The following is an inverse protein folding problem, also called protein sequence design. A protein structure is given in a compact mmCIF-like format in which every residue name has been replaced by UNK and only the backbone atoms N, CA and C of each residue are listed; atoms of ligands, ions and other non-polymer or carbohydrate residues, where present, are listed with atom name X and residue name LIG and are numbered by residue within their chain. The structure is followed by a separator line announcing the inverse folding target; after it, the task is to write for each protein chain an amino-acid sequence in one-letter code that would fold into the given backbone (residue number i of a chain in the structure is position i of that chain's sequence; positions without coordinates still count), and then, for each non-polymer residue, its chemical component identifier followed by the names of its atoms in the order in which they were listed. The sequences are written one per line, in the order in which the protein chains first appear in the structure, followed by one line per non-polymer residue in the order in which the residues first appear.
data_IF_933328522514
#
_entry.id   IF_933328522514
#
_cell.length_a   1.000
_cell.length_b   1.000
_cell.length_c   1.000
_cell.angle_alpha   90.00
_cell.angle_beta   90.00
_cell.angle_gamma   90.00
#
_symmetry.space_group_name_H-M   'P 1'
#
loop_
_entity.id
_entity.type
_entity.pdbx_description
1 polymer ?
#
# COMPACT_ATOMS: atom_id res chain seq x y z
N UNK A 1 -32.03 -28.72 12.57
CA UNK A 1 -31.74 -27.27 13.23
C UNK A 1 -32.38 -26.10 11.96
N UNK A 2 -33.66 -25.82 12.33
CA UNK A 2 -34.96 -24.88 11.23
C UNK A 2 -34.10 -23.42 11.62
N UNK A 3 -33.32 -23.22 10.17
CA UNK A 3 -33.12 -21.99 10.65
C UNK A 3 -34.50 -21.01 10.56
N UNK A 4 -34.71 -20.17 11.18
CA UNK A 4 -36.17 -19.43 11.50
C UNK A 4 -36.02 -18.61 10.18
N UNK A 5 -37.35 -18.41 9.60
CA UNK A 5 -37.41 -17.55 8.50
C UNK A 5 -37.26 -16.06 8.84
N UNK A 6 -36.12 -15.95 8.89
CA UNK A 6 -36.17 -14.08 9.66
C UNK A 6 -35.05 -13.46 8.15
N UNK A 7 -35.61 -12.19 7.71
CA UNK A 7 -34.31 -11.53 7.38
C UNK A 7 -33.08 -11.23 7.90
N UNK A 8 -31.98 -11.66 7.02
CA UNK A 8 -30.45 -11.14 7.81
C UNK A 8 -29.86 -10.16 7.15
N UNK A 9 -28.88 -9.52 7.77
CA UNK A 9 -27.92 -8.73 6.92
C UNK A 9 -26.29 -9.49 7.00
N UNK A 10 -25.70 -9.91 6.26
CA UNK A 10 -24.55 -10.65 6.18
C UNK A 10 -23.55 -9.50 6.13
N UNK A 11 -22.48 -9.13 7.34
CA UNK A 11 -21.50 -8.31 6.82
C UNK A 11 -20.07 -9.03 7.08
N UNK A 12 -19.23 -9.07 5.83
CA UNK A 12 -18.11 -9.67 5.64
C UNK A 12 -17.04 -8.46 4.71
N UNK A 13 -16.07 -9.13 5.46
CA UNK A 13 -14.62 -8.19 4.10
C UNK A 13 -15.20 -8.13 3.24
N UNK A 14 -13.94 -7.70 2.57
CA UNK A 14 -13.87 -7.95 0.92
C UNK A 14 -13.41 -9.23 0.47
N UNK A 15 -13.78 -10.08 -0.25
CA UNK A 15 -13.09 -11.50 -0.88
C UNK A 15 -13.24 -11.44 -2.07
N UNK A 16 -12.40 -12.65 -2.41
CA UNK A 16 -12.16 -12.24 -3.96
C UNK A 16 -13.45 -12.59 -4.46
N UNK A 17 -14.00 -13.56 -4.64
CA UNK A 17 -15.01 -13.91 -5.19
C UNK A 17 -16.18 -14.22 -4.56
N UNK A 18 -17.59 -12.80 -3.74
CA UNK A 18 -18.41 -13.47 -3.34
C UNK A 18 -19.74 -13.97 -3.69
N UNK A 19 -19.47 -14.55 -5.20
CA UNK A 19 -20.68 -14.94 -5.60
C UNK A 19 -20.72 -16.74 -5.53
N UNK A 20 -20.01 -17.07 -5.33
CA UNK A 20 -19.88 -18.56 -4.93
C UNK A 20 -20.78 -18.38 -3.44
N UNK A 21 -20.85 -17.93 -2.56
CA UNK A 21 -21.54 -17.96 -1.23
C UNK A 21 -22.68 -17.47 -1.43
N UNK A 22 -22.98 -16.07 -2.27
CA UNK A 22 -24.18 -15.37 -2.66
C UNK A 22 -25.11 -16.20 -3.34
N UNK A 23 -24.74 -16.79 -4.88
CA UNK A 23 -25.32 -18.14 -4.89
C UNK A 23 -26.17 -19.14 -4.19
N UNK A 24 -25.04 -20.00 -3.26
CA UNK A 24 -25.69 -20.69 -2.23
C UNK A 24 -26.74 -20.26 -1.31
N UNK A 25 -26.70 -19.01 -1.33
CA UNK A 25 -27.59 -17.98 -0.70
C UNK A 25 -28.85 -18.30 -0.88
N UNK A 26 -28.92 -17.68 -2.29
CA UNK A 26 -30.23 -17.49 -3.45
C UNK A 26 -31.03 -19.06 -3.51
N UNK A 27 -30.11 -19.97 -3.34
CA UNK A 27 -30.47 -21.11 -3.66
C UNK A 27 -31.61 -21.64 -2.32
N UNK A 28 -30.57 -21.39 -1.33
CA UNK A 28 -31.58 -21.78 -0.44
C UNK A 28 -32.90 -20.94 0.04
N UNK A 29 -32.57 -19.95 -0.35
CA UNK A 29 -34.00 -18.53 0.03
C UNK A 29 -35.02 -18.90 -0.61
N UNK A 30 -34.28 -19.77 -1.98
CA UNK A 30 -35.78 -19.48 -3.10
C UNK A 30 -36.24 -21.36 -3.38
N UNK A 31 -35.53 -22.48 -2.72
CA UNK A 31 -36.34 -23.39 -2.15
C UNK A 31 -37.11 -23.29 -0.58
N UNK A 32 -36.85 -22.22 0.34
CA UNK A 32 -37.63 -21.83 1.24
C UNK A 32 -39.00 -20.91 0.61
N UNK A 33 -39.00 -20.25 -0.33
CA UNK A 33 -40.05 -19.34 -0.88
C UNK A 33 -39.59 -17.74 -0.07
N UNK A 34 -38.46 -17.85 0.03
CA UNK A 34 -37.64 -16.52 1.35
C UNK A 34 -37.37 -15.24 0.22
N UNK A 35 -37.18 -14.03 0.47
CA UNK A 35 -37.12 -12.91 0.06
C UNK A 35 -35.74 -13.36 -0.72
N UNK A 36 -35.48 -12.41 -1.53
CA UNK A 36 -34.40 -12.29 -2.83
C UNK A 36 -33.58 -11.84 -1.42
N UNK A 37 -32.12 -12.34 -1.74
CA UNK A 37 -30.48 -12.02 -1.19
C UNK A 37 -30.21 -11.13 -2.37
N UNK A 38 -30.17 -9.93 -1.75
CA UNK A 38 -29.42 -8.86 -2.50
C UNK A 38 -27.40 -8.72 -2.09
N UNK A 39 -26.83 -9.07 -3.14
CA UNK A 39 -25.41 -8.25 -2.33
C UNK A 39 -24.70 -7.00 -2.94
N UNK A 40 -24.57 -6.16 -1.78
CA UNK A 40 -23.84 -4.83 -1.78
C UNK A 40 -22.09 -5.34 -2.06
N UNK A 41 -21.50 -4.86 -2.75
CA UNK A 41 -19.39 -4.64 -2.58
C UNK A 41 -19.53 -3.20 -2.48
N UNK A 42 -18.61 -3.23 -1.74
CA UNK A 42 -17.77 -1.76 -1.55
C UNK A 42 -16.64 -2.34 -1.63
N UNK A 43 -15.69 -1.78 -2.71
CA UNK A 43 -13.95 -2.26 -3.22
C UNK A 43 -13.20 -0.73 -2.55
N UNK A 44 -13.94 0.21 -2.36
CA UNK A 44 -13.03 1.42 -2.32
C UNK A 44 -12.64 1.58 -0.62
N UNK A 45 -11.64 1.79 -0.17
CA UNK A 45 -11.06 1.75 1.54
C UNK A 45 -11.02 3.62 1.39
N UNK A 46 -12.18 4.00 2.78
CA UNK A 46 -12.45 5.09 2.84
C UNK A 46 -10.82 6.32 3.50
N UNK A 47 -9.89 5.48 4.09
CA UNK A 47 -8.71 6.05 4.37
C UNK A 47 -7.82 5.32 3.43
N UNK A 48 -6.17 5.92 2.58
CA UNK A 48 -5.14 5.95 2.49
C UNK A 48 -4.16 5.32 3.10
N UNK A 49 -3.64 4.10 2.49
CA UNK A 49 -3.05 3.60 3.24
C UNK A 49 -1.27 3.79 2.84
N UNK A 50 -0.98 4.32 3.83
CA UNK A 50 0.40 4.77 3.99
C UNK A 50 1.34 3.40 4.26
N UNK A 51 2.25 3.26 3.42
CA UNK A 51 3.14 2.23 3.48
C UNK A 51 4.35 2.40 3.90
N UNK A 52 4.99 1.87 4.82
CA UNK A 52 6.57 2.14 5.65
C UNK A 52 7.26 0.52 5.18
N UNK A 53 8.91 0.67 5.01
CA UNK A 53 9.20 -0.04 5.45
C UNK A 53 10.32 -0.34 7.10
N UNK A 54 10.41 -1.21 7.78
CA UNK A 54 11.30 -1.28 8.80
C UNK A 54 13.17 -1.62 8.36
N UNK A 55 13.81 -0.66 8.22
CA UNK A 55 15.40 -0.89 7.33
C UNK A 55 15.92 -0.53 8.37
N UNK A 56 17.27 -1.16 8.54
CA UNK A 56 18.06 -0.71 9.00
C UNK A 56 17.95 0.00 10.86
N UNK A 57 17.02 -0.12 11.18
CA UNK A 57 16.75 0.51 12.15
C UNK A 57 15.44 1.92 12.41
N UNK A 58 15.53 1.96 11.44
CA UNK A 58 14.32 3.55 10.57
C UNK A 58 13.34 2.62 9.95
N UNK A 59 12.54 3.40 10.31
CA UNK A 59 11.00 3.30 9.54
C UNK A 59 10.97 4.12 8.49
N UNK A 60 11.20 3.62 7.07
CA UNK A 60 10.59 4.50 6.00
C UNK A 60 10.01 4.79 5.25
N UNK A 61 9.43 5.16 4.40
CA UNK A 61 7.88 4.89 3.57
C UNK A 61 8.44 4.10 2.25
N UNK A 62 7.43 3.24 1.68
CA UNK A 62 7.86 2.47 0.74
C UNK A 62 6.20 2.96 -0.24
N UNK A 63 7.13 3.50 -1.55
CA UNK A 63 6.80 3.82 -2.68
C UNK A 63 5.89 2.37 -3.20
N UNK A 64 5.01 1.95 -3.68
CA UNK A 64 4.40 0.43 -3.92
C UNK A 64 5.30 0.20 -5.47
N UNK A 65 5.53 1.18 -6.31
CA UNK A 65 5.59 0.77 -7.42
C UNK A 65 7.55 0.31 -7.18
N UNK A 66 8.09 0.73 -6.19
CA UNK A 66 9.34 0.25 -5.39
C UNK A 66 9.74 -1.72 -5.89
N UNK A 67 8.51 -2.21 -5.74
CA UNK A 67 8.41 -3.46 -5.45
C UNK A 67 7.80 -4.54 -6.73
N UNK A 68 7.81 -3.63 -7.90
CA UNK A 68 7.32 -4.47 -9.10
C UNK A 68 8.62 -4.69 -9.68
N UNK A 69 8.40 -6.02 -10.48
CA UNK A 69 9.46 -6.42 -10.94
C UNK A 69 9.01 -5.94 -12.67
N UNK A 70 9.78 -5.46 -13.04
CA UNK A 70 9.54 -4.87 -14.65
C UNK A 70 9.36 -6.21 -15.17
N UNK A 71 10.08 -7.48 -15.13
CA UNK A 71 9.15 -8.32 -16.42
C UNK A 71 7.71 -8.82 -16.15
N UNK A 72 7.79 -8.79 -15.14
CA UNK A 72 6.28 -9.16 -14.68
C UNK A 72 5.30 -8.10 -14.89
N UNK A 73 5.61 -7.02 -14.90
CA UNK A 73 4.43 -5.71 -14.98
C UNK A 73 4.48 -6.39 -16.86
N UNK A 74 5.41 -5.78 -17.42
CA UNK A 74 5.15 -5.99 -19.14
C UNK A 74 4.47 -7.43 -19.21
N UNK A 75 4.58 -8.41 -19.03
CA UNK A 75 3.90 -9.49 -19.41
C UNK A 75 2.42 -9.45 -18.76
N UNK A 76 2.32 -9.48 -17.84
CA UNK A 76 0.85 -9.68 -16.90
C UNK A 76 0.28 -8.18 -16.60
N UNK A 77 0.76 -6.84 -16.68
CA UNK A 77 0.03 -5.44 -16.00
C UNK A 77 0.48 -5.54 -14.40
N UNK A 78 -0.22 -4.39 -13.60
CA UNK A 78 -0.69 -4.21 -12.93
C UNK A 78 -1.27 -4.94 -11.98
N UNK A 79 -0.98 -5.12 -10.94
CA UNK A 79 -2.27 -5.71 -9.71
C UNK A 79 -3.63 -4.43 -9.26
N UNK A 80 -4.69 -4.69 -9.74
CA UNK A 80 -5.83 -3.88 -9.42
C UNK A 80 -5.90 -2.82 -8.07
N UNK A 81 -5.17 -4.05 -6.66
CA UNK A 81 -4.76 -4.17 -5.58
C UNK A 81 -3.54 -3.05 -4.89
N UNK A 82 -3.03 -2.65 -5.84
CA UNK A 82 -1.83 -1.37 -5.89
C UNK A 82 -2.10 -0.14 -6.23
N UNK A 83 -2.57 0.47 -5.20
CA UNK A 83 -3.18 1.43 -4.33
C UNK A 83 -2.16 2.47 -4.41
N UNK A 84 -2.24 3.76 -4.92
CA UNK A 84 -1.44 4.71 -4.84
C UNK A 84 -2.14 5.99 -4.06
N UNK A 85 -1.42 6.63 -2.89
CA UNK A 85 -2.01 8.07 -1.93
C UNK A 85 -1.43 9.16 -3.17
N UNK A 86 -2.21 10.33 -3.48
CA UNK A 86 -1.37 11.34 -4.09
C UNK A 86 -0.41 11.57 -4.11
N UNK A 87 0.26 11.40 -3.15
CA UNK A 87 1.51 12.10 -2.32
C UNK A 87 2.39 11.11 -3.62
N UNK A 88 2.32 9.72 -3.70
CA UNK A 88 2.63 8.92 -4.31
C UNK A 88 2.52 8.85 -5.86
N UNK A 89 1.51 9.73 -6.23
CA UNK A 89 1.21 9.09 -7.61
C UNK A 89 2.43 10.75 -8.38
N UNK A 90 1.96 11.84 -7.54
CA UNK A 90 3.02 13.18 -7.97
C UNK A 90 4.83 12.80 -8.09
N UNK A 91 4.95 12.12 -7.18
CA UNK A 91 6.29 11.60 -7.37
C UNK A 91 6.86 10.94 -8.08
N UNK A 92 5.55 9.62 -8.64
CA UNK A 92 5.80 8.85 -9.74
C UNK A 92 5.81 9.39 -10.99
N UNK A 93 4.73 10.56 -11.40
CA UNK A 93 4.80 11.34 -12.62
C UNK A 93 5.88 11.96 -12.70
N UNK A 94 6.68 12.91 -11.65
CA UNK A 94 7.79 13.99 -11.74
C UNK A 94 9.37 12.52 -12.00
N UNK A 95 9.23 11.66 -11.18
CA UNK A 95 9.91 11.00 -11.29
C UNK A 95 10.41 10.07 -12.65
N UNK A 96 9.28 9.71 -13.30
CA UNK A 96 9.03 9.29 -14.74
C UNK A 96 9.27 10.42 -15.64
N UNK A 97 8.86 11.56 -15.47
CA UNK A 97 9.10 12.78 -16.47
C UNK A 97 10.62 12.78 -16.66
N UNK A 98 11.59 12.51 -15.43
CA UNK A 98 12.78 13.35 -15.42
C UNK A 98 13.56 11.76 -16.36
N UNK A 99 12.99 10.78 -16.48
CA UNK A 99 14.03 9.33 -17.21
C UNK A 99 13.34 10.19 -18.62
N UNK A 100 12.18 10.19 -19.03
CA UNK A 100 11.85 9.66 -20.34
C UNK A 100 11.85 11.04 -20.88
N UNK A 101 12.10 12.19 -20.43
CA UNK A 101 11.94 13.74 -21.03
C UNK A 101 10.20 13.89 -21.66
N UNK A 102 10.24 14.77 -22.78
CA UNK A 102 9.07 15.36 -23.37
C UNK A 102 8.58 14.53 -24.03
N UNK A 103 7.35 13.99 -23.61
CA UNK A 103 6.28 13.14 -24.14
C UNK A 103 4.98 13.33 -23.77
N UNK A 104 3.86 13.22 -24.99
CA UNK A 104 2.54 13.65 -25.32
C UNK A 104 1.51 13.27 -24.16
N UNK A 105 2.05 11.57 -24.46
CA UNK A 105 1.18 10.54 -23.44
C UNK A 105 1.09 11.04 -22.11
N UNK A 106 2.46 10.98 -21.54
CA UNK A 106 2.98 11.38 -20.48
C UNK A 106 3.06 13.31 -19.75
N UNK A 107 2.72 13.80 -20.52
CA UNK A 107 2.97 15.19 -20.22
C UNK A 107 1.48 15.91 -19.88
N UNK A 108 0.48 15.30 -20.52
CA UNK A 108 -0.81 15.11 -20.51
C UNK A 108 -1.49 14.89 -18.63
N UNK A 109 -0.38 14.27 -18.90
CA UNK A 109 -0.60 13.98 -16.66
C UNK A 109 -0.15 14.97 -15.66
N UNK A 110 0.43 15.67 -16.26
CA UNK A 110 0.85 17.01 -15.20
C UNK A 110 -0.67 17.29 -14.05
N UNK A 111 -0.28 17.05 -13.21
CA UNK A 111 -1.30 17.29 -12.19
C UNK A 111 -1.86 18.39 -12.35
N UNK A 112 -1.16 19.79 -12.92
CA UNK A 112 -1.82 21.26 -13.05
C UNK A 112 -2.36 21.04 -14.21
N UNK A 113 -2.33 19.87 -15.24
CA UNK A 113 -3.34 20.18 -16.27
C UNK A 113 -4.12 19.40 -15.91
N UNK A 114 -4.27 18.38 -15.16
CA UNK A 114 -4.79 16.80 -15.27
C UNK A 114 -6.04 17.79 -14.17
N UNK A 115 -5.57 18.71 -13.56
CA UNK A 115 -7.07 18.92 -12.81
C UNK A 115 -7.40 20.14 -12.75
N UNK A 116 -6.97 20.88 -14.26
CA UNK A 116 -6.92 22.36 -14.47
C UNK A 116 -8.59 22.20 -14.61
N UNK A 117 -9.05 23.68 -14.37
CA UNK A 117 -10.58 23.91 -13.99
C UNK A 117 -11.10 23.21 -12.99
N UNK A 118 -10.84 22.30 -12.21
CA UNK A 118 -11.56 21.77 -11.14
C UNK A 118 -10.94 23.02 -9.87
N UNK A 119 -12.58 23.21 -9.12
CA UNK A 119 -12.44 23.97 -8.10
C UNK A 119 -12.18 23.15 -6.83
N UNK A 120 -12.16 21.86 -6.38
CA UNK A 120 -11.91 21.26 -5.35
C UNK A 120 -11.92 19.45 -6.00
N UNK A 121 -10.32 19.20 -5.58
CA UNK A 121 -10.18 17.65 -5.79
C UNK A 121 -10.82 16.61 -4.82
N UNK A 122 -11.69 15.71 -5.36
CA UNK A 122 -12.44 14.85 -5.05
C UNK A 122 -11.91 13.81 -4.65
N UNK A 123 -12.20 12.35 -3.92
CA UNK A 123 -11.13 11.28 -3.94
C UNK A 123 -11.39 10.85 -5.31
N UNK A 124 -12.84 10.70 -5.64
CA UNK A 124 -12.96 9.93 -6.97
C UNK A 124 -12.04 10.64 -7.87
N UNK A 125 -11.92 12.13 -8.07
CA UNK A 125 -10.96 12.63 -8.93
C UNK A 125 -9.78 11.86 -8.95
N UNK A 126 -9.09 11.85 -7.32
CA UNK A 126 -7.73 11.33 -7.28
C UNK A 126 -8.00 9.83 -7.82
N UNK A 127 -8.70 9.19 -8.15
CA UNK A 127 -8.82 7.59 -7.81
C UNK A 127 -8.48 7.57 -9.75
N UNK A 128 -9.41 8.41 -10.06
CA UNK A 128 -9.32 8.54 -11.67
C UNK A 128 -8.09 8.62 -12.45
N UNK A 129 -7.38 9.95 -12.03
CA UNK A 129 -6.10 10.32 -12.31
C UNK A 129 -5.10 9.11 -12.05
N UNK A 130 -5.45 8.31 -11.09
CA UNK A 130 -4.19 7.13 -10.59
C UNK A 130 -3.99 6.14 -11.54
N UNK A 131 -6.00 5.77 -11.99
CA UNK A 131 -6.16 4.75 -12.89
C UNK A 131 -5.31 5.32 -14.16
N UNK A 132 -5.74 6.41 -14.58
CA UNK A 132 -5.00 7.00 -16.00
C UNK A 132 -3.47 7.09 -15.86
N UNK A 133 -3.24 7.25 -14.68
CA UNK A 133 -1.17 7.51 -14.28
C UNK A 133 -0.78 5.88 -14.81
N UNK A 134 -1.67 4.74 -13.92
CA UNK A 134 -1.21 3.58 -14.05
C UNK A 134 -1.18 3.24 -15.65
N UNK A 135 -2.48 3.43 -16.26
CA UNK A 135 -2.56 2.76 -17.40
C UNK A 135 -1.50 3.41 -18.32
N UNK A 136 -1.51 4.89 -18.36
CA UNK A 136 -0.06 5.16 -19.33
C UNK A 136 1.34 4.82 -18.91
N UNK A 137 1.38 4.71 -17.88
CA UNK A 137 2.96 4.35 -17.10
C UNK A 137 2.90 2.26 -18.27
N UNK A 138 1.94 1.66 -18.10
CA UNK A 138 1.62 0.83 -18.98
C UNK A 138 2.51 0.63 -20.27
N UNK A 139 1.25 1.55 -20.76
CA UNK A 139 1.70 1.87 -21.94
C UNK A 139 3.57 2.56 -22.34
N UNK A 140 3.76 3.00 -21.59
CA UNK A 140 5.01 3.31 -21.83
C UNK A 140 6.16 2.49 -21.72
N UNK A 141 6.02 1.20 -20.47
CA UNK A 141 6.50 -0.05 -20.76
C UNK A 141 6.16 -0.56 -21.97
N UNK A 142 5.36 -1.00 -22.64
CA UNK A 142 4.92 -1.77 -23.62
C UNK A 142 5.52 -0.84 -25.21
N UNK A 143 5.36 0.10 -25.33
CA UNK A 143 5.96 1.13 -26.16
C UNK A 143 7.43 1.06 -26.12
N UNK A 144 8.10 0.47 -25.06
CA UNK A 144 9.56 0.68 -24.90
C UNK A 144 10.17 1.82 -24.89
N UNK A 145 9.79 2.83 -24.20
CA UNK A 145 10.08 4.63 -24.15
C UNK A 145 10.87 4.53 -23.19
N UNK A 146 9.96 3.64 -21.70
CA UNK A 146 11.06 3.31 -20.28
C UNK A 146 11.28 1.88 -20.30
N UNK A 147 12.58 2.08 -20.75
CA UNK A 147 13.85 1.03 -20.87
C UNK A 147 14.19 0.47 -19.26
N UNK A 148 14.54 -1.02 -19.52
CA UNK A 148 14.89 -1.34 -18.41
C UNK A 148 16.07 -0.84 -17.14
N UNK A 149 17.30 0.15 -17.81
CA UNK A 149 17.89 1.33 -16.81
C UNK A 149 16.98 2.50 -16.59
N UNK A 150 16.15 2.80 -17.18
CA UNK A 150 15.34 3.90 -16.83
C UNK A 150 13.91 3.23 -15.66
N UNK A 151 13.76 2.11 -15.77
CA UNK A 151 13.07 1.56 -14.20
C UNK A 151 13.57 1.16 -13.03
N UNK A 152 15.26 0.92 -13.43
CA UNK A 152 16.14 0.79 -12.56
C UNK A 152 16.05 2.33 -11.48
N UNK A 153 16.56 2.84 -12.56
CA UNK A 153 16.35 3.99 -12.11
C UNK A 153 15.69 5.23 -11.21
N UNK A 154 14.22 5.03 -11.79
CA UNK A 154 13.10 5.12 -10.99
C UNK A 154 12.82 4.67 -9.86
N UNK A 155 12.62 2.89 -9.53
CA UNK A 155 12.67 2.35 -8.81
C UNK A 155 13.86 2.73 -7.27
N UNK A 156 15.18 3.87 -7.55
CA UNK A 156 16.47 4.17 -6.43
C UNK A 156 15.50 5.59 -6.51
N UNK A 157 14.97 6.60 -7.85
CA UNK A 157 14.36 7.50 -7.09
C UNK A 157 13.24 7.73 -6.11
N UNK A 158 12.24 6.37 -6.31
CA UNK A 158 11.45 6.51 -5.90
C UNK A 158 11.66 6.36 -4.43
N UNK A 159 12.31 5.33 -4.01
CA UNK A 159 12.71 5.48 -2.64
C UNK A 159 13.60 6.47 -2.29
N UNK A 160 13.39 7.64 -2.53
CA UNK A 160 13.81 9.02 -1.77
C UNK A 160 12.65 9.68 -1.88
N UNK A 161 12.21 9.53 -0.61
CA UNK A 161 10.98 10.58 -0.49
C UNK A 161 11.70 11.91 -0.15
N UNK A 162 11.42 13.04 -1.15
CA UNK A 162 11.77 14.64 -1.37
C UNK A 162 10.83 15.01 0.23
N UNK A 163 11.28 15.60 1.45
CA UNK A 163 10.58 16.00 2.20
C UNK A 163 9.90 17.30 1.38
N UNK A 164 8.37 16.95 0.93
CA UNK A 164 7.54 17.84 0.94
C UNK A 164 7.30 18.73 1.62
N UNK A 165 7.67 19.98 1.54
CA UNK A 165 7.89 21.17 2.28
C UNK A 165 6.25 21.37 2.93
N UNK A 166 6.16 20.87 3.73
CA UNK A 166 4.24 20.74 4.84
C UNK A 166 4.65 21.64 5.65
N UNK A 167 5.74 23.11 5.79
CA UNK A 167 5.29 23.63 7.33
C UNK A 167 5.93 23.08 8.22
N UNK A 168 6.06 22.01 8.40
CA UNK A 168 6.35 21.27 9.33
C UNK A 168 7.56 20.41 9.41
N UNK A 169 8.49 21.01 10.11
CA UNK A 169 9.95 20.73 10.22
C UNK A 169 9.74 19.68 11.14
N UNK A 170 10.45 18.45 10.67
CA UNK A 170 10.74 17.15 11.84
C UNK A 170 12.11 17.52 12.53
N UNK A 171 12.73 17.38 12.81
CA UNK A 171 14.49 17.80 13.42
C UNK A 171 15.36 17.17 11.98
N UNK A 172 16.23 17.89 12.38
CA UNK A 172 17.12 16.85 11.09
C UNK A 172 17.52 15.51 11.19
N UNK A 173 17.11 14.85 10.58
CA UNK A 173 17.36 13.78 9.86
C UNK A 173 19.19 13.60 9.39
N UNK A 174 20.33 13.19 10.11
CA UNK A 174 21.32 12.71 9.52
C UNK A 174 20.82 12.55 8.54
N UNK A 175 21.34 12.50 7.22
CA UNK A 175 21.06 11.90 5.71
C UNK A 175 20.73 10.37 5.90
N UNK A 176 19.84 9.87 6.04
CA UNK A 176 19.39 8.28 6.09
C UNK A 176 20.33 7.55 4.70
N UNK A 177 21.41 7.26 4.41
CA UNK A 177 22.08 6.43 3.88
C UNK A 177 20.98 5.65 2.55
N UNK A 178 21.05 6.11 1.90
CA UNK A 178 19.62 5.77 0.67
C UNK A 178 20.31 4.22 0.91
N UNK A 179 19.47 3.30 1.26
CA UNK A 179 19.49 2.09 1.55
C UNK A 179 18.35 1.66 -0.12
N UNK A 180 19.66 0.35 -1.03
CA UNK A 180 18.58 0.11 -1.79
C UNK A 180 17.47 -1.23 -1.57
N UNK A 181 16.24 -0.63 -1.09
CA UNK A 181 15.18 -1.81 -0.79
C UNK A 181 15.09 -2.94 -2.11
N UNK A 182 16.01 -2.67 -2.88
CA UNK A 182 15.52 -3.84 -3.47
C UNK A 182 16.83 -5.24 -3.19
N UNK A 183 17.12 -5.04 -2.73
CA UNK A 183 18.69 -6.43 -1.78
C UNK A 183 17.95 -6.54 -0.64
N UNK A 184 16.61 -6.16 -0.13
CA UNK A 184 16.00 -6.77 1.08
C UNK A 184 16.00 -8.53 1.22
N UNK A 185 16.76 -9.07 1.85
CA UNK A 185 16.77 -10.77 2.09
C UNK A 185 15.39 -10.82 3.00
N UNK A 186 15.12 -12.05 3.67
CA UNK A 186 14.64 -12.47 4.22
C UNK A 186 15.73 -12.58 5.70
N UNK A 187 15.11 -11.78 6.25
CA UNK A 187 16.01 -11.75 7.85
C UNK A 187 14.88 -12.12 8.77
N UNK A 188 15.33 -12.70 9.45
CA UNK A 188 14.87 -13.58 11.47
C UNK A 188 15.38 -11.88 12.30
N UNK A 189 15.53 -10.54 11.86
CA UNK A 189 16.14 -9.30 12.77
C UNK A 189 14.59 -8.98 13.67
N UNK A 190 13.86 -9.13 12.89
CA UNK A 190 12.57 -9.74 13.74
C UNK A 190 11.80 -10.11 14.97
N UNK A 191 12.96 -10.90 14.93
CA UNK A 191 12.56 -11.83 16.35
C UNK A 191 13.54 -11.12 17.23
N UNK A 192 14.41 -10.67 17.15
CA UNK A 192 15.18 -10.03 17.80
C UNK A 192 14.25 -8.54 18.85
N UNK A 193 14.32 -8.61 20.04
CA UNK A 193 13.55 -7.97 21.37
C UNK A 193 13.82 -6.38 20.85
N UNK A 194 15.16 -6.46 20.59
CA UNK A 194 15.26 -4.95 20.54
C UNK A 194 14.77 -4.36 19.09
N UNK A 195 14.81 -5.21 18.41
CA UNK A 195 14.37 -4.58 16.75
C UNK A 195 13.21 -3.95 17.08
N UNK A 196 12.08 -4.93 17.75
CA UNK A 196 10.67 -4.55 17.76
C UNK A 196 10.54 -4.02 18.80
N UNK A 197 11.07 -3.76 19.62
CA UNK A 197 11.08 -2.35 20.59
C UNK A 197 11.63 -1.08 20.45
N UNK A 198 12.60 -1.45 19.41
CA UNK A 198 12.71 0.02 18.68
C UNK A 198 11.71 0.18 17.96
N UNK A 199 10.94 -0.63 17.17
CA UNK A 199 9.73 -0.09 15.46
C UNK A 199 9.29 0.10 16.89
N UNK A 200 8.31 -0.32 17.81
CA UNK A 200 7.79 -0.21 18.89
C UNK A 200 7.98 1.73 19.26
N UNK A 201 8.90 1.83 19.68
CA UNK A 201 9.49 3.03 20.04
C UNK A 201 8.98 4.46 18.91
N UNK A 202 9.63 4.02 17.45
CA UNK A 202 9.37 4.21 16.31
C UNK A 202 8.07 4.86 16.00
N UNK A 203 7.37 3.93 15.70
CA UNK A 203 5.83 3.60 15.92
C UNK A 203 5.22 4.62 16.96
N UNK A 204 5.28 4.87 18.22
CA UNK A 204 5.03 6.04 18.98
C UNK A 204 5.40 6.93 19.02
N UNK A 205 6.87 7.73 18.63
CA UNK A 205 7.25 8.68 18.56
C UNK A 205 6.52 9.30 17.15
N UNK A 206 5.90 8.71 16.36
CA UNK A 206 5.36 9.40 14.86
C UNK A 206 3.88 9.29 15.00
N UNK A 207 3.28 8.89 16.40
CA UNK A 207 2.03 9.04 16.50
C UNK A 207 1.07 7.80 16.08
N UNK A 208 1.47 6.47 15.37
CA UNK A 208 0.84 5.52 14.45
C UNK A 208 0.40 4.61 15.38
N UNK A 209 0.56 4.48 16.61
CA UNK A 209 0.31 3.27 17.68
C UNK A 209 -1.65 3.85 17.98
N UNK A 210 -2.60 2.72 18.37
CA UNK A 210 -1.76 1.39 18.61
C UNK A 210 -1.80 0.48 16.99
N UNK A 211 -0.68 -0.33 16.74
CA UNK A 211 -0.40 -1.23 15.67
C UNK A 211 -0.90 -2.82 16.19
N UNK A 212 -1.40 -3.32 15.12
CA UNK A 212 -1.42 -5.28 15.16
C UNK A 212 -0.36 -5.71 14.45
N UNK A 213 0.29 -6.53 14.98
CA UNK A 213 1.22 -7.39 14.41
C UNK A 213 0.97 -8.83 14.15
N UNK A 214 1.21 -9.04 12.78
CA UNK A 214 0.40 -10.08 12.28
C UNK A 214 1.84 -11.13 11.74
N UNK A 215 1.66 -12.45 12.14
CA UNK A 215 2.50 -13.21 11.67
C UNK A 215 2.12 -14.55 11.35
N UNK A 216 2.33 -15.31 10.10
CA UNK A 216 1.60 -16.43 9.83
C UNK A 216 2.01 -17.88 10.95
N UNK A 217 3.53 -18.01 11.48
CA UNK A 217 3.79 -18.62 12.22
C UNK A 217 3.69 -18.64 13.79
N UNK A 218 2.49 -18.78 14.20
CA UNK A 218 2.03 -19.01 15.89
C UNK A 218 3.50 -19.00 16.42
N UNK A 219 4.47 -20.00 16.24
CA UNK A 219 5.56 -20.21 16.98
C UNK A 219 6.47 -19.17 16.96
N UNK A 220 6.50 -18.14 16.04
CA UNK A 220 7.52 -17.07 15.71
C UNK A 220 6.58 -16.03 16.87
N UNK A 221 5.21 -15.15 16.39
CA UNK A 221 4.61 -14.76 16.71
C UNK A 221 3.95 -15.12 18.59
N UNK A 222 4.40 -15.74 19.49
CA UNK A 222 4.73 -16.65 20.93
C UNK A 222 5.82 -15.99 21.21
N UNK A 223 6.91 -16.15 20.15
CA UNK A 223 8.41 -15.49 20.76
C UNK A 223 8.87 -14.74 20.74
N UNK A 224 7.86 -13.59 19.53
CA UNK A 224 8.09 -12.18 19.11
C UNK A 224 7.63 -11.78 20.77
N UNK A 225 6.66 -12.10 21.05
CA UNK A 225 5.82 -11.18 22.35
C UNK A 225 6.39 -11.43 23.44
N UNK A 226 6.90 -13.17 23.86
CA UNK A 226 7.51 -13.23 25.13
C UNK A 226 8.72 -12.42 24.81
N UNK A 227 9.42 -12.75 24.32
CA UNK A 227 10.44 -11.82 24.33
C UNK A 227 10.70 -10.35 24.14
N UNK A 228 9.49 -9.70 23.68
CA UNK A 228 9.34 -7.88 23.60
C UNK A 228 8.89 -8.08 25.47
N UNK A 229 7.56 -8.87 25.85
CA UNK A 229 7.52 -8.34 27.37
C UNK A 229 8.83 -8.57 27.95
N UNK A 230 9.60 -9.57 28.26
CA UNK A 230 10.68 -9.38 29.03
C UNK A 230 11.94 -8.26 28.68
N UNK A 231 11.83 -7.50 27.36
CA UNK A 231 12.86 -6.58 27.21
C UNK A 231 12.07 -5.26 27.89
N UNK A 232 10.82 -5.17 27.74
CA UNK A 232 10.20 -4.03 28.25
C UNK A 232 10.62 -4.11 30.20
N UNK A 233 10.01 -5.65 30.64
CA UNK A 233 10.45 -5.75 32.27
C UNK A 233 11.54 -5.46 32.94
N UNK A 234 12.89 -5.79 31.65
CA UNK A 234 14.42 -5.63 32.07
C UNK A 234 14.54 -3.85 31.94
N UNK A 235 13.79 -3.42 31.06
CA UNK A 235 13.95 -1.96 30.77
C UNK A 235 13.18 -1.11 32.08
N UNK A 236 11.88 -1.65 32.49
CA UNK A 236 11.44 -0.85 33.92
C UNK A 236 12.17 -0.96 34.61
N UNK A 237 12.86 -1.92 35.39
CA UNK A 237 13.74 -2.37 36.50
C UNK A 237 15.10 -1.98 36.73
N UNK A 238 15.42 -1.10 35.27
CA UNK A 238 16.65 -0.13 35.10
C UNK A 238 16.28 1.13 35.13
#
# INVERSE_FOLDING_TARGET
MALIPCPFIALSATVADPSVFHNWLGRVNEKKELAKVSIIEHRERWNDLYKYVWHKGELRPLHPFCCLVESSVRRNGMSSDLTLVPREMVQLYQEVKKIIGPNKLWDRLSPKEFFAGMSFVTKIDSRNYEKQLKESFLELLKSNTLQTEGFSQLTLSLQQFPDLDLSFSPPPRVEAEASDLRNLTKETSYLQAATLFNLCKDLDKKDIMPAIVFNFSRKEIERMLKKLVEELEKRQET
#
